data_IF_793534600966
#
_entry.id   IF_793534600966
#
_cell.length_a   1.000
_cell.length_b   1.000
_cell.length_c   1.000
_cell.angle_alpha   90.00
_cell.angle_beta   90.00
_cell.angle_gamma   90.00
#
_symmetry.space_group_name_H-M   'P 1'
#
loop_
_entity.id
_entity.type
_entity.pdbx_description
1 polymer ?
#
# COMPACT_ATOMS: atom_id res chain seq x y z
N UNK A 1 -22.86 -16.88 -2.33
CA UNK A 1 -23.26 -17.48 -3.31
C UNK A 1 -22.79 -16.80 -5.02
N UNK A 2 -21.83 -16.79 -5.39
CA UNK A 2 -21.90 -16.35 -6.56
C UNK A 2 -22.11 -17.03 -8.32
N UNK A 3 -23.00 -16.39 -8.71
CA UNK A 3 -23.55 -16.83 -9.91
C UNK A 3 -22.28 -16.54 -10.94
N UNK A 4 -21.43 -17.68 -11.78
CA UNK A 4 -20.78 -17.36 -12.54
C UNK A 4 -20.94 -17.67 -14.08
N UNK A 5 -20.33 -16.15 -14.45
CA UNK A 5 -21.11 -16.03 -16.07
C UNK A 5 -19.94 -16.69 -16.49
N UNK A 6 -20.55 -16.89 -18.11
CA UNK A 6 -19.33 -17.93 -19.03
C UNK A 6 -19.94 -17.62 -20.02
N UNK A 7 -18.76 -16.47 -20.75
CA UNK A 7 -19.31 -16.58 -22.32
C UNK A 7 -18.89 -17.21 -23.67
N UNK A 8 -19.86 -17.91 -24.27
CA UNK A 8 -18.73 -18.82 -25.18
C UNK A 8 -19.32 -17.86 -26.50
N UNK A 9 -18.31 -17.97 -27.02
CA UNK A 9 -17.97 -17.24 -28.09
C UNK A 9 -17.17 -18.07 -29.39
N UNK A 10 -17.75 -17.87 -31.03
CA UNK A 10 -16.91 -18.51 -31.81
C UNK A 10 -18.00 -18.15 -33.14
N UNK A 11 -17.95 -18.74 -34.07
CA UNK A 11 -19.09 -18.66 -35.21
C UNK A 11 -19.95 -19.46 -34.53
N UNK A 12 -21.39 -19.29 -35.24
CA UNK A 12 -22.84 -20.23 -35.38
C UNK A 12 -22.38 -21.19 -35.81
N UNK A 13 -22.56 -22.16 -35.44
CA UNK A 13 -22.30 -23.94 -36.08
C UNK A 13 -23.22 -24.70 -35.53
N UNK A 14 -23.64 -25.99 -36.39
CA UNK A 14 -24.48 -26.92 -35.56
C UNK A 14 -23.69 -27.82 -34.50
N UNK A 15 -22.23 -27.61 -34.17
CA UNK A 15 -21.52 -28.06 -33.40
C UNK A 15 -21.66 -27.29 -31.98
N UNK A 16 -21.27 -25.93 -32.29
CA UNK A 16 -21.36 -25.44 -30.97
C UNK A 16 -22.90 -25.39 -30.83
N UNK A 17 -24.14 -25.11 -31.31
CA UNK A 17 -25.63 -25.50 -31.33
C UNK A 17 -25.42 -26.65 -29.99
N UNK A 18 -25.22 -27.87 -30.38
CA UNK A 18 -25.34 -29.18 -29.51
C UNK A 18 -24.42 -28.98 -28.41
N UNK A 19 -23.51 -28.28 -28.47
CA UNK A 19 -22.70 -28.39 -27.34
C UNK A 19 -23.31 -27.42 -26.04
N UNK A 20 -23.78 -26.26 -26.41
CA UNK A 20 -24.90 -25.43 -25.34
C UNK A 20 -25.71 -26.11 -25.26
N UNK A 21 -26.79 -27.47 -26.36
CA UNK A 21 -28.11 -27.40 -25.67
C UNK A 21 -27.62 -28.72 -24.91
N UNK A 22 -26.99 -29.57 -24.71
CA UNK A 22 -25.80 -30.49 -23.86
C UNK A 22 -25.56 -29.78 -22.68
N UNK A 23 -24.35 -29.10 -22.74
CA UNK A 23 -23.96 -28.10 -21.77
C UNK A 23 -24.85 -27.71 -20.24
N UNK A 24 -26.02 -26.83 -21.22
CA UNK A 24 -27.25 -25.59 -20.41
C UNK A 24 -28.30 -27.16 -20.77
N UNK A 25 -28.61 -27.83 -21.03
CA UNK A 25 -29.92 -28.80 -20.77
C UNK A 25 -30.95 -28.25 -21.39
N UNK A 26 -31.00 -27.81 -22.59
CA UNK A 26 -31.92 -27.38 -23.13
C UNK A 26 -31.93 -27.17 -24.38
N UNK A 27 -32.86 -26.82 -25.09
CA UNK A 27 -33.44 -27.28 -26.85
C UNK A 27 -33.17 -25.97 -26.97
N UNK A 28 -32.68 -25.59 -28.09
CA UNK A 28 -32.04 -24.64 -29.04
C UNK A 28 -32.83 -24.40 -30.28
N UNK A 29 -33.64 -25.49 -30.44
CA UNK A 29 -34.15 -25.97 -31.94
C UNK A 29 -35.07 -24.82 -32.66
N UNK A 30 -34.15 -24.15 -33.39
CA UNK A 30 -34.48 -22.88 -34.46
C UNK A 30 -34.08 -21.43 -33.59
N UNK A 31 -32.99 -21.10 -32.48
CA UNK A 31 -32.88 -19.79 -32.75
C UNK A 31 -32.00 -19.43 -33.62
N UNK A 32 -32.73 -18.10 -34.02
CA UNK A 32 -32.28 -17.34 -35.25
C UNK A 32 -31.02 -16.61 -34.09
N UNK A 33 -29.89 -15.92 -35.01
CA UNK A 33 -28.59 -15.67 -34.73
C UNK A 33 -28.85 -14.02 -33.86
N UNK A 34 -29.03 -14.15 -32.32
CA UNK A 34 -29.29 -13.42 -31.26
C UNK A 34 -28.54 -13.75 -30.46
N UNK A 35 -28.12 -13.03 -29.48
CA UNK A 35 -27.18 -12.89 -28.31
C UNK A 35 -27.73 -13.74 -27.55
N UNK A 36 -28.00 -14.95 -26.74
CA UNK A 36 -28.69 -15.55 -26.04
C UNK A 36 -27.90 -15.67 -24.34
N UNK A 37 -28.61 -15.52 -23.41
CA UNK A 37 -28.29 -15.43 -21.84
C UNK A 37 -29.54 -17.16 -21.79
N UNK A 38 -28.62 -18.13 -21.01
CA UNK A 38 -29.14 -18.79 -20.49
C UNK A 38 -28.40 -19.21 -19.10
N UNK A 39 -29.66 -19.19 -18.38
CA UNK A 39 -29.10 -19.33 -16.69
C UNK A 39 -29.38 -21.26 -16.77
N UNK A 40 -28.52 -21.79 -16.43
CA UNK A 40 -28.02 -23.28 -15.76
C UNK A 40 -28.39 -23.20 -14.12
N UNK A 41 -28.74 -23.71 -13.58
CA UNK A 41 -28.56 -24.48 -12.20
C UNK A 41 -28.34 -25.90 -11.78
N UNK A 42 -27.34 -26.13 -11.53
CA UNK A 42 -26.81 -27.68 -10.74
C UNK A 42 -27.73 -28.10 -10.39
N UNK A 43 -28.51 -29.39 -10.46
CA UNK A 43 -29.52 -29.89 -9.60
C UNK A 43 -28.82 -30.25 -7.95
N UNK A 44 -27.67 -30.70 -7.83
CA UNK A 44 -27.21 -31.40 -6.61
C UNK A 44 -25.95 -30.14 -6.16
N UNK A 45 -26.04 -28.64 -6.18
CA UNK A 45 -25.35 -27.46 -6.20
C UNK A 45 -26.17 -26.34 -6.01
N UNK A 46 -25.64 -25.88 -5.11
CA UNK A 46 -26.24 -24.13 -4.79
C UNK A 46 -25.44 -22.93 -6.05
N UNK A 47 -24.80 -23.75 -7.05
CA UNK A 47 -23.88 -23.09 -8.41
C UNK A 47 -25.21 -22.50 -9.19
N UNK A 48 -24.76 -21.58 -9.84
CA UNK A 48 -25.64 -20.90 -10.70
C UNK A 48 -24.47 -20.33 -12.26
N UNK A 49 -24.90 -20.68 -13.13
CA UNK A 49 -24.38 -20.18 -14.45
C UNK A 49 -25.18 -19.67 -15.45
N UNK A 50 -24.44 -19.24 -15.64
CA UNK A 50 -25.42 -17.81 -16.69
C UNK A 50 -24.37 -17.69 -18.18
N UNK A 51 -24.81 -18.13 -19.31
CA UNK A 51 -24.25 -18.43 -20.22
C UNK A 51 -24.61 -17.18 -20.92
N UNK A 52 -23.61 -16.71 -21.82
CA UNK A 52 -24.27 -15.30 -22.59
C UNK A 52 -23.08 -16.25 -24.28
N UNK A 53 -24.00 -16.81 -24.82
CA UNK A 53 -23.90 -16.80 -26.19
C UNK A 53 -23.80 -16.28 -27.53
N UNK A 54 -22.68 -15.52 -27.82
CA UNK A 54 -22.40 -14.98 -28.99
C UNK A 54 -21.65 -15.48 -30.39
N UNK A 55 -22.09 -15.09 -31.50
CA UNK A 55 -21.39 -15.11 -32.47
C UNK A 55 -20.11 -14.42 -33.03
N UNK A 56 -19.23 -14.66 -33.80
CA UNK A 56 -18.33 -13.48 -34.47
C UNK A 56 -18.49 -12.42 -35.31
N UNK A 57 -19.95 -12.26 -35.22
CA UNK A 57 -20.53 -11.14 -36.05
C UNK A 57 -20.53 -10.14 -34.71
N UNK A 58 -20.66 -10.48 -33.54
CA UNK A 58 -20.84 -9.72 -32.20
C UNK A 58 -19.56 -8.89 -31.67
N UNK A 59 -18.14 -9.11 -32.67
CA UNK A 59 -17.09 -8.84 -32.15
C UNK A 59 -17.15 -7.23 -31.68
N UNK A 60 -17.47 -6.29 -32.56
CA UNK A 60 -17.35 -5.04 -31.99
C UNK A 60 -18.27 -4.74 -30.61
N UNK A 61 -19.29 -5.41 -30.24
CA UNK A 61 -19.99 -5.33 -28.86
C UNK A 61 -19.12 -6.52 -27.71
N UNK A 62 -18.22 -6.84 -27.86
CA UNK A 62 -17.49 -7.77 -27.08
C UNK A 62 -16.90 -7.03 -25.37
N UNK A 63 -16.72 -6.22 -25.33
CA UNK A 63 -16.89 -5.32 -24.54
C UNK A 63 -18.09 -5.32 -23.48
N UNK A 64 -19.42 -5.21 -23.69
CA UNK A 64 -20.49 -4.97 -23.51
C UNK A 64 -20.42 -6.41 -22.53
N UNK A 65 -19.56 -7.78 -22.89
CA UNK A 65 -20.18 -8.77 -22.13
C UNK A 65 -19.07 -9.39 -21.67
N UNK A 66 -17.50 -8.98 -22.11
CA UNK A 66 -16.31 -9.68 -21.52
C UNK A 66 -16.08 -8.97 -20.35
N UNK A 67 -16.85 -7.66 -20.04
CA UNK A 67 -16.48 -6.96 -18.80
C UNK A 67 -16.18 -7.55 -17.40
N UNK A 68 -17.69 -8.44 -17.00
CA UNK A 68 -17.80 -9.30 -15.88
C UNK A 68 -17.93 -10.80 -16.04
N UNK A 69 -17.67 -11.22 -17.37
CA UNK A 69 -17.67 -12.51 -17.26
C UNK A 69 -16.07 -13.12 -17.20
N UNK A 70 -15.86 -14.08 -16.28
CA UNK A 70 -14.95 -14.71 -15.68
C UNK A 70 -13.96 -15.76 -16.53
N UNK A 71 -14.65 -16.37 -17.57
CA UNK A 71 -14.08 -17.04 -18.75
C UNK A 71 -14.78 -17.12 -20.02
N UNK A 72 -14.16 -17.35 -20.95
CA UNK A 72 -14.37 -17.62 -21.97
C UNK A 72 -14.30 -19.15 -23.02
N UNK A 73 -15.27 -19.47 -23.08
CA UNK A 73 -15.59 -20.56 -24.43
C UNK A 73 -15.11 -20.47 -25.72
N UNK A 74 -13.97 -20.13 -26.17
CA UNK A 74 -13.95 -20.29 -27.32
C UNK A 74 -13.95 -21.28 -28.75
N UNK A 75 -15.07 -21.71 -29.42
CA UNK A 75 -15.74 -22.52 -30.20
C UNK A 75 -15.05 -22.46 -31.97
N UNK A 76 -14.42 -23.29 -32.14
CA UNK A 76 -13.73 -23.76 -33.31
C UNK A 76 -14.40 -25.22 -33.96
N UNK A 77 -14.46 -24.59 -35.18
CA UNK A 77 -15.34 -25.66 -36.19
C UNK A 77 -14.09 -25.92 -37.70
N UNK A 78 -13.60 -24.90 -37.83
CA UNK A 78 -12.50 -24.70 -39.11
C UNK A 78 -11.47 -23.91 -38.57
N UNK A 79 -10.44 -24.59 -38.56
CA UNK A 79 -8.82 -24.66 -38.37
C UNK A 79 -8.68 -23.20 -39.44
N UNK A 80 -8.93 -22.09 -39.24
CA UNK A 80 -8.06 -20.55 -39.53
C UNK A 80 -6.98 -20.08 -38.31
N UNK A 81 -5.63 -20.54 -38.17
CA UNK A 81 -5.23 -19.72 -37.40
C UNK A 81 -4.97 -18.15 -37.15
N UNK A 82 -4.75 -17.40 -38.77
CA UNK A 82 -4.83 -16.19 -38.87
C UNK A 82 -6.45 -15.45 -37.71
N UNK A 83 -7.56 -15.98 -38.27
CA UNK A 83 -9.13 -15.57 -37.59
C UNK A 83 -8.89 -16.06 -36.49
N UNK A 84 -8.30 -17.24 -35.86
CA UNK A 84 -8.17 -17.39 -34.32
C UNK A 84 -7.47 -16.65 -33.48
N UNK A 85 -5.99 -16.12 -34.09
CA UNK A 85 -5.19 -15.48 -33.24
C UNK A 85 -5.76 -13.48 -33.77
N UNK A 86 -6.91 -13.07 -34.52
CA UNK A 86 -7.29 -12.26 -34.85
C UNK A 86 -8.18 -11.89 -33.77
N UNK A 87 -9.07 -13.17 -33.55
CA UNK A 87 -10.50 -13.26 -32.56
C UNK A 87 -10.35 -13.56 -30.66
N UNK A 88 -8.78 -13.71 -30.49
CA UNK A 88 -8.15 -13.91 -29.02
C UNK A 88 -7.53 -12.64 -29.03
N UNK A 89 -6.58 -12.17 -30.16
CA UNK A 89 -6.28 -10.75 -29.78
C UNK A 89 -7.42 -10.04 -29.67
N UNK A 90 -8.39 -9.78 -30.17
CA UNK A 90 -9.52 -8.92 -29.81
C UNK A 90 -10.54 -8.87 -28.31
N UNK A 91 -10.34 -10.36 -28.05
CA UNK A 91 -10.81 -10.41 -26.90
C UNK A 91 -9.90 -10.38 -25.73
N UNK A 92 -8.77 -10.36 -26.10
CA UNK A 92 -7.82 -10.18 -24.85
C UNK A 92 -7.61 -8.71 -24.96
N UNK A 93 -7.70 -7.58 -25.88
CA UNK A 93 -7.45 -6.51 -26.05
C UNK A 93 -8.83 -5.92 -25.21
N UNK A 94 -9.98 -6.75 -24.86
CA UNK A 94 -10.69 -5.77 -24.16
C UNK A 94 -10.48 -6.39 -22.73
N UNK A 95 -10.20 -7.78 -22.24
CA UNK A 95 -9.77 -7.93 -20.94
C UNK A 95 -8.36 -8.44 -21.02
N UNK A 96 -7.57 -8.20 -20.77
CA UNK A 96 -5.93 -8.71 -20.97
C UNK A 96 -5.94 -9.95 -20.09
N UNK A 97 -6.59 -10.25 -19.32
CA UNK A 97 -6.90 -10.81 -18.06
C UNK A 97 -7.65 -11.88 -18.27
N UNK A 98 -7.99 -12.00 -19.30
CA UNK A 98 -9.20 -13.11 -19.86
C UNK A 98 -8.94 -14.41 -19.84
N UNK A 99 -9.06 -15.62 -18.94
CA UNK A 99 -9.31 -16.92 -19.58
C UNK A 99 -10.12 -17.61 -20.15
N UNK A 100 -9.38 -17.94 -21.19
CA UNK A 100 -10.08 -18.32 -23.12
C UNK A 100 -9.58 -20.21 -23.13
N UNK A 101 -10.89 -20.72 -22.71
CA UNK A 101 -10.55 -22.13 -23.00
C UNK A 101 -11.26 -22.49 -24.32
N UNK A 102 -10.34 -22.79 -25.28
CA UNK A 102 -10.77 -23.26 -26.70
C UNK A 102 -10.98 -24.58 -26.79
N UNK A 103 -12.42 -24.59 -27.39
CA UNK A 103 -13.50 -25.41 -27.56
C UNK A 103 -13.14 -26.20 -29.22
N UNK A 104 -12.37 -27.13 -29.40
CA UNK A 104 -12.03 -27.85 -30.43
C UNK A 104 -13.32 -29.04 -30.22
N UNK A 105 -14.00 -28.49 -31.91
CA UNK A 105 -15.28 -29.42 -32.63
C UNK A 105 -14.83 -30.08 -33.59
N UNK A 106 -13.34 -29.89 -34.42
CA UNK A 106 -13.12 -30.53 -35.70
C UNK A 106 -13.39 -32.21 -35.15
N UNK A 107 -13.08 -32.80 -36.03
CA UNK A 107 -13.07 -34.55 -36.14
C UNK A 107 -11.83 -34.83 -36.71
N UNK A 108 -11.02 -33.97 -37.13
CA UNK A 108 -9.59 -33.98 -37.24
C UNK A 108 -8.47 -33.35 -36.21
N UNK A 109 -7.73 -34.99 -35.49
CA UNK A 109 -7.41 -35.25 -34.31
C UNK A 109 -5.97 -34.63 -34.22
N UNK A 110 -5.58 -34.79 -35.73
CA UNK A 110 -3.45 -34.67 -35.89
C UNK A 110 -3.33 -33.23 -35.96
N UNK A 111 -4.25 -32.15 -37.16
CA UNK A 111 -3.82 -30.90 -37.09
C UNK A 111 -3.52 -29.78 -35.71
N UNK A 112 -4.16 -30.44 -35.21
CA UNK A 112 -3.95 -29.04 -33.54
C UNK A 112 -2.96 -29.46 -32.56
N UNK A 113 -2.15 -29.85 -32.65
CA UNK A 113 -0.90 -30.77 -32.29
C UNK A 113 0.14 -29.34 -31.99
N UNK A 114 0.76 -28.58 -32.83
CA UNK A 114 1.40 -27.53 -32.39
C UNK A 114 1.31 -26.31 -32.64
N UNK A 115 -0.26 -25.94 -32.40
CA UNK A 115 -0.50 -24.43 -32.42
C UNK A 115 0.04 -23.42 -31.55
N UNK A 116 0.70 -22.21 -32.00
CA UNK A 116 1.31 -20.99 -31.20
C UNK A 116 0.30 -20.35 -29.97
N UNK A 117 -0.33 -20.60 -29.48
CA UNK A 117 -1.40 -20.66 -27.96
C UNK A 117 -0.91 -21.04 -27.08
N UNK A 118 0.27 -21.24 -26.63
CA UNK A 118 0.98 -21.79 -25.84
C UNK A 118 0.53 -21.28 -24.47
N UNK A 119 -0.13 -20.18 -24.25
CA UNK A 119 -1.32 -19.92 -22.70
C UNK A 119 -2.35 -19.95 -22.84
N UNK A 120 -3.15 -21.14 -23.86
CA UNK A 120 -4.79 -20.77 -23.92
C UNK A 120 -4.48 -22.17 -23.63
N UNK A 121 -5.39 -23.15 -22.66
CA UNK A 121 -5.98 -24.32 -22.65
C UNK A 121 -6.85 -24.65 -23.32
N UNK A 122 -6.79 -26.16 -24.29
CA UNK A 122 -7.49 -26.41 -25.42
C UNK A 122 -7.91 -27.54 -24.68
N UNK A 123 -9.66 -27.69 -25.17
CA UNK A 123 -10.43 -28.56 -25.12
C UNK A 123 -10.76 -29.50 -25.67
N UNK A 124 -9.74 -30.50 -26.39
CA UNK A 124 -10.74 -31.30 -27.37
C UNK A 124 -12.47 -31.43 -26.97
N UNK A 125 -13.09 -31.77 -28.17
CA UNK A 125 -14.41 -32.38 -28.42
C UNK A 125 -14.84 -33.28 -29.53
N UNK A 126 -13.87 -34.15 -29.49
CA UNK A 126 -13.86 -35.03 -30.46
C UNK A 126 -15.09 -35.94 -30.88
N UNK A 127 -15.94 -35.79 -29.83
CA UNK A 127 -17.25 -36.82 -29.38
C UNK A 127 -18.46 -36.48 -29.08
N UNK A 128 -19.31 -37.16 -28.94
CA UNK A 128 -20.42 -36.78 -28.28
C UNK A 128 -20.51 -37.53 -27.10
N UNK A 129 -19.62 -38.24 -26.59
CA UNK A 129 -19.53 -39.32 -25.44
C UNK A 129 -17.91 -38.30 -24.79
N UNK A 130 -16.97 -37.72 -25.46
CA UNK A 130 -15.89 -36.82 -25.01
C UNK A 130 -16.57 -35.40 -24.28
N UNK A 131 -17.51 -35.45 -24.74
CA UNK A 131 -18.59 -33.90 -23.87
C UNK A 131 -18.96 -34.30 -22.31
N UNK A 132 -17.86 -35.07 -21.82
CA UNK A 132 -18.13 -35.10 -20.14
C UNK A 132 -18.10 -33.65 -19.60
N UNK A 133 -19.50 -33.17 -19.39
CA UNK A 133 -19.58 -31.82 -18.86
C UNK A 133 -18.85 -32.01 -17.55
N UNK A 134 -18.57 -32.88 -16.65
CA UNK A 134 -17.85 -32.79 -15.78
C UNK A 134 -16.14 -32.29 -15.99
N UNK A 135 -15.55 -32.95 -16.32
CA UNK A 135 -14.49 -32.06 -17.10
C UNK A 135 -14.60 -30.56 -17.73
N UNK A 136 -15.51 -30.04 -17.93
CA UNK A 136 -15.84 -28.92 -18.62
C UNK A 136 -15.90 -28.00 -17.81
N UNK A 137 -17.07 -28.20 -16.87
CA UNK A 137 -16.95 -27.58 -15.27
C UNK A 137 -15.86 -27.70 -14.94
N UNK A 138 -15.11 -28.75 -14.75
CA UNK A 138 -13.85 -29.13 -13.56
C UNK A 138 -12.43 -27.78 -14.54
N UNK A 139 -12.51 -28.02 -15.73
CA UNK A 139 -11.58 -27.50 -16.19
C UNK A 139 -11.77 -25.45 -16.04
N UNK A 140 -13.26 -25.21 -15.83
CA UNK A 140 -13.96 -23.61 -15.73
C UNK A 140 -13.46 -23.60 -13.94
N UNK A 141 -13.83 -24.16 -13.35
CA UNK A 141 -13.56 -23.85 -11.70
C UNK A 141 -12.09 -23.98 -11.47
N UNK A 142 -11.08 -24.67 -12.03
CA UNK A 142 -9.61 -24.99 -12.35
C UNK A 142 -8.93 -23.38 -12.91
N UNK A 143 -9.99 -22.99 -14.07
CA UNK A 143 -9.39 -21.68 -14.67
C UNK A 143 -9.91 -20.58 -13.96
N UNK A 144 -10.95 -20.60 -12.95
CA UNK A 144 -11.72 -19.81 -12.04
C UNK A 144 -10.81 -19.33 -11.18
N UNK A 145 -10.09 -20.54 -10.56
CA UNK A 145 -9.34 -20.47 -9.20
C UNK A 145 -7.96 -19.83 -9.96
N UNK A 146 -7.38 -20.24 -10.47
CA UNK A 146 -6.07 -19.60 -11.31
C UNK A 146 -6.38 -17.77 -11.43
N UNK A 147 -7.40 -17.58 -11.91
CA UNK A 147 -7.71 -16.10 -11.98
C UNK A 147 -7.93 -15.28 -10.71
N UNK A 148 -8.80 -15.93 -9.92
CA UNK A 148 -8.68 -15.39 -8.80
C UNK A 148 -7.94 -15.20 -7.60
N UNK A 149 -6.47 -16.48 -7.89
CA UNK A 149 -5.21 -16.16 -7.23
C UNK A 149 -4.77 -15.31 -8.01
N UNK A 150 -4.40 -14.70 -9.30
CA UNK A 150 -3.77 -13.76 -10.11
C UNK A 150 -4.31 -12.45 -9.46
N UNK A 151 -5.76 -12.19 -9.32
CA UNK A 151 -6.51 -11.11 -9.08
C UNK A 151 -5.73 -10.42 -7.70
N UNK A 152 -5.98 -11.98 -6.17
CA UNK A 152 -5.88 -11.70 -5.30
C UNK A 152 -4.21 -11.11 -5.31
N UNK A 153 -3.12 -12.06 -5.65
CA UNK A 153 -1.84 -11.40 -5.46
C UNK A 153 -1.63 -9.73 -6.56
N UNK A 154 -2.39 -9.56 -7.47
CA UNK A 154 -2.40 -8.32 -8.26
C UNK A 154 -2.85 -7.51 -6.52
N UNK A 155 -3.91 -7.62 -6.28
CA UNK A 155 -4.49 -6.87 -5.31
C UNK A 155 -3.83 -6.32 -3.97
N UNK A 156 -2.85 -7.69 -3.49
CA UNK A 156 -2.19 -7.51 -2.74
C UNK A 156 -0.60 -6.52 -3.37
N UNK A 157 -0.11 -6.60 -4.06
CA UNK A 157 0.95 -5.85 -4.50
C UNK A 157 0.34 -4.09 -4.59
N UNK A 158 -0.97 -4.33 -5.21
CA UNK A 158 -1.85 -2.86 -5.69
C UNK A 158 -2.12 -2.30 -3.70
N UNK A 159 -2.27 -3.48 -3.07
CA UNK A 159 -2.66 -2.75 -1.92
C UNK A 159 -0.81 -2.26 -1.35
N UNK A 160 -0.08 -2.84 -1.23
CA UNK A 160 1.40 -2.54 -0.97
C UNK A 160 1.42 -0.89 -1.50
N UNK A 161 1.29 -0.64 -2.76
CA UNK A 161 1.63 0.28 -3.61
C UNK A 161 0.48 1.35 -3.44
N UNK A 162 -0.48 1.45 -2.77
CA UNK A 162 -1.66 2.24 -1.97
C UNK A 162 -1.15 2.73 -1.16
N UNK A 163 0.23 2.41 0.05
CA UNK A 163 0.14 2.94 1.41
C UNK A 163 0.59 4.50 0.80
N UNK A 164 0.32 5.57 1.63
CA UNK A 164 0.83 6.29 1.28
C UNK A 164 2.39 6.56 1.77
N UNK A 165 2.95 5.54 2.61
CA UNK A 165 4.62 5.51 2.83
C UNK A 165 5.34 4.71 1.40
N UNK A 166 4.59 3.95 0.43
CA UNK A 166 4.83 3.31 -0.39
C UNK A 166 5.00 4.77 -1.57
N UNK A 167 4.04 5.32 -1.54
CA UNK A 167 3.80 6.79 -2.65
C UNK A 167 5.08 7.46 -2.22
N UNK A 168 5.33 7.97 -1.18
CA UNK A 168 6.26 8.87 -0.93
C UNK A 168 8.01 8.36 -1.03
N UNK A 169 8.66 6.99 -1.06
CA UNK A 169 9.49 6.18 -1.73
C UNK A 169 9.51 6.10 -2.77
N UNK A 170 8.28 6.14 -3.77
CA UNK A 170 8.26 5.74 -4.92
C UNK A 170 8.68 7.01 -5.69
N UNK A 171 8.67 8.40 -4.88
CA UNK A 171 9.12 9.89 -5.24
C UNK A 171 10.54 9.69 -5.02
N UNK A 172 11.08 8.76 -4.53
CA UNK A 172 12.73 8.67 -4.38
C UNK A 172 13.17 7.93 -5.29
N UNK A 173 14.65 8.09 -5.50
CA UNK A 173 15.52 7.10 -6.41
C UNK A 173 15.80 5.56 -5.68
N UNK A 174 15.63 4.36 -5.71
CA UNK A 174 15.76 3.18 -5.22
C UNK A 174 17.52 3.53 -4.87
N UNK A 175 17.76 3.30 -3.45
CA UNK A 175 19.66 3.48 -2.78
C UNK A 175 19.35 4.60 -2.77
N UNK A 176 18.98 5.58 -2.97
CA UNK A 176 19.05 7.25 -2.46
C UNK A 176 19.39 7.19 -1.16
N UNK A 177 19.91 8.09 -0.63
CA UNK A 177 19.99 8.17 1.04
C UNK A 177 18.54 8.71 1.44
N UNK A 178 17.79 9.47 0.39
CA UNK A 178 16.13 9.34 0.88
C UNK A 178 15.39 8.53 0.63
N UNK A 179 15.65 7.61 0.32
CA UNK A 179 15.02 6.23 0.01
C UNK A 179 15.10 5.58 1.36
N UNK A 180 16.75 5.48 1.28
CA UNK A 180 16.71 4.11 3.03
C UNK A 180 16.37 5.03 4.39
N UNK A 181 16.20 6.47 3.97
CA UNK A 181 15.71 7.29 5.15
C UNK A 181 14.70 7.05 5.31
N UNK A 182 13.22 7.18 4.26
CA UNK A 182 12.12 6.87 4.15
C UNK A 182 12.16 5.16 4.68
N UNK A 183 12.61 4.28 4.38
CA UNK A 183 12.72 3.16 4.56
C UNK A 183 12.60 2.57 6.21
N UNK A 184 13.89 3.46 6.73
CA UNK A 184 14.32 3.63 8.14
C UNK A 184 12.86 4.28 8.99
N UNK A 185 12.29 5.36 8.30
CA UNK A 185 11.42 5.46 8.95
C UNK A 185 10.58 4.49 9.05
N UNK A 186 9.93 3.78 7.83
CA UNK A 186 9.04 2.86 8.10
C UNK A 186 9.21 1.84 8.63
N UNK A 187 10.40 1.50 9.24
CA UNK A 187 11.00 -0.09 9.93
C UNK A 187 10.31 0.54 11.68
N UNK A 188 10.52 2.02 11.67
CA UNK A 188 10.63 2.75 13.34
C UNK A 188 8.36 2.88 13.30
N UNK A 189 8.18 2.91 12.14
CA UNK A 189 6.83 3.08 12.52
C UNK A 189 5.94 1.73 12.67
N UNK A 190 6.70 0.83 12.43
CA UNK A 190 6.11 -0.31 12.59
C UNK A 190 5.91 -0.84 14.07
N UNK A 191 6.35 -0.24 14.88
CA UNK A 191 6.31 -0.25 16.34
C UNK A 191 5.03 0.78 17.26
N UNK A 192 4.78 1.36 15.82
CA UNK A 192 3.59 2.64 16.50
C UNK A 192 1.92 2.49 16.46
N UNK A 193 0.91 3.05 17.03
CA UNK A 193 0.06 2.60 16.71
C UNK A 193 -0.61 3.12 15.37
N UNK A 194 -1.46 2.28 14.78
CA UNK A 194 -1.87 2.91 13.39
C UNK A 194 -2.37 3.86 12.73
N UNK A 195 -2.72 4.54 13.74
CA UNK A 195 -3.01 6.11 13.39
C UNK A 195 -2.00 6.78 13.22
N UNK A 196 -1.35 7.08 14.24
CA UNK A 196 -0.06 7.54 13.99
C UNK A 196 0.67 7.12 13.07
N UNK A 197 0.47 5.99 12.51
CA UNK A 197 1.65 5.24 11.27
C UNK A 197 1.09 6.11 10.15
N UNK A 198 0.19 5.94 10.01
CA UNK A 198 -0.73 6.33 8.94
C UNK A 198 -0.73 8.08 8.43
N UNK A 199 -0.81 8.92 9.71
CA UNK A 199 -0.84 10.27 9.52
C UNK A 199 0.85 10.43 8.97
N UNK A 200 1.74 9.59 9.61
CA UNK A 200 3.03 9.79 9.40
C UNK A 200 3.44 9.23 8.22
N UNK A 201 2.70 8.48 7.60
CA UNK A 201 2.94 8.03 6.16
C UNK A 201 2.30 9.01 5.35
N UNK A 202 1.24 9.82 5.81
CA UNK A 202 1.03 10.38 4.96
C UNK A 202 1.44 12.19 4.98
N UNK A 203 2.07 12.26 5.92
CA UNK A 203 3.39 13.48 5.61
C UNK A 203 4.49 13.03 5.15
N UNK A 204 4.70 12.17 4.83
CA UNK A 204 5.76 11.60 4.21
C UNK A 204 5.77 11.99 2.93
N UNK A 205 4.52 11.83 2.35
CA UNK A 205 3.92 11.48 0.95
C UNK A 205 3.89 12.67 0.56
N UNK A 206 3.47 13.92 1.30
CA UNK A 206 2.79 15.14 1.23
C UNK A 206 4.07 15.67 0.89
N UNK A 207 5.28 15.46 1.97
CA UNK A 207 6.96 16.07 2.10
C UNK A 207 7.02 15.88 0.74
N UNK A 208 7.22 14.13 0.34
CA UNK A 208 7.86 14.37 -1.22
C UNK A 208 7.25 15.01 -2.37
N UNK A 209 5.86 14.70 -2.61
CA UNK A 209 5.02 15.53 -3.59
C UNK A 209 5.52 16.91 -3.74
N UNK A 210 5.53 18.18 -2.37
CA UNK A 210 6.05 19.46 -2.22
C UNK A 210 7.26 19.18 -2.68
N UNK A 211 8.10 18.57 -2.10
CA UNK A 211 9.61 18.63 -2.59
C UNK A 211 9.87 18.41 -4.13
N UNK A 212 9.02 17.51 -5.07
CA UNK A 212 9.13 17.38 -6.29
C UNK A 212 8.57 18.88 -7.35
N UNK A 213 8.01 19.96 -6.64
CA UNK A 213 7.23 21.31 -7.09
C UNK A 213 8.05 21.93 -6.70
N UNK A 214 9.18 22.18 -5.93
CA UNK A 214 9.98 23.23 -5.37
C UNK A 214 10.65 23.53 -6.65
N UNK A 215 10.04 24.84 -7.26
CA UNK A 215 10.91 25.63 -8.13
C UNK A 215 12.29 26.06 -7.36
N UNK A 216 12.13 26.52 -6.43
CA UNK A 216 13.42 27.35 -5.49
C UNK A 216 13.72 26.59 -4.13
N UNK A 217 14.89 26.64 -4.17
CA UNK A 217 15.86 26.37 -2.62
C UNK A 217 15.50 26.66 -1.51
N UNK A 218 15.00 27.96 -1.57
CA UNK A 218 14.48 28.77 -0.53
C UNK A 218 13.51 28.03 0.47
N UNK A 219 12.57 27.78 -0.38
CA UNK A 219 11.43 26.48 0.39
C UNK A 219 11.47 25.77 1.07
N UNK A 220 13.14 24.89 0.64
CA UNK A 220 13.29 23.48 0.97
C UNK A 220 13.69 23.97 2.66
N UNK A 221 14.03 24.29 3.49
CA UNK A 221 13.70 24.01 4.88
C UNK A 221 12.48 24.60 5.52
N UNK A 222 11.89 25.31 4.93
CA UNK A 222 10.36 25.55 5.19
C UNK A 222 9.48 24.45 5.07
N UNK A 223 9.89 23.40 3.69
CA UNK A 223 8.73 22.25 3.96
C UNK A 223 9.08 20.95 4.60
N UNK A 224 10.89 21.32 5.01
CA UNK A 224 11.47 20.15 5.87
C UNK A 224 11.13 20.55 7.14
N UNK A 225 11.05 21.59 7.40
CA UNK A 225 10.49 21.85 8.92
C UNK A 225 8.79 21.51 9.77
N UNK A 226 8.14 22.05 8.69
CA UNK A 226 6.56 21.33 8.79
C UNK A 226 6.06 19.88 8.45
N UNK A 227 7.00 19.21 8.03
CA UNK A 227 7.04 17.92 8.21
C UNK A 227 7.49 17.29 9.50
N UNK A 228 8.75 17.98 9.72
CA UNK A 228 9.44 17.71 11.93
C UNK A 228 7.78 17.87 12.65
N UNK A 229 7.28 19.11 12.17
CA UNK A 229 6.29 19.81 12.80
C UNK A 229 5.21 18.92 13.19
N UNK A 230 5.05 18.28 11.99
CA UNK A 230 3.67 17.50 11.70
C UNK A 230 4.20 15.55 12.46
N UNK A 231 5.01 15.27 12.51
CA UNK A 231 5.42 14.02 12.77
C UNK A 231 5.58 14.50 14.53
N UNK A 232 6.30 15.43 14.91
CA UNK A 232 5.85 15.63 16.89
C UNK A 232 4.71 15.76 16.80
N UNK A 233 3.77 16.61 16.34
CA UNK A 233 2.77 16.50 16.69
C UNK A 233 1.86 15.04 16.67
N UNK A 234 2.45 14.39 15.76
CA UNK A 234 1.58 13.25 15.97
C UNK A 234 2.35 12.14 16.67
N UNK A 235 3.03 12.07 17.42
CA UNK A 235 3.88 11.30 17.92
C UNK A 235 4.29 11.72 19.12
N UNK A 236 4.01 12.98 19.45
CA UNK A 236 3.83 13.27 20.95
C UNK A 236 2.56 14.10 21.87
N UNK A 237 1.31 14.17 20.40
CA UNK A 237 0.25 15.18 20.73
C UNK A 237 0.99 16.52 20.53
N UNK A 238 -0.46 17.48 20.50
CA UNK A 238 -0.73 18.83 19.73
C UNK A 238 -0.10 19.58 21.27
N UNK A 239 0.06 19.33 22.16
CA UNK A 239 0.24 20.05 22.94
C UNK A 239 2.00 19.72 24.24
N UNK A 240 3.06 18.78 23.34
CA UNK A 240 4.10 18.56 23.79
C UNK A 240 5.05 19.26 24.40
N UNK A 241 4.89 20.69 23.04
CA UNK A 241 5.76 21.58 23.93
C UNK A 241 5.43 22.02 25.25
N UNK A 242 4.55 22.47 25.38
CA UNK A 242 3.88 22.79 26.55
C UNK A 242 3.92 21.89 27.97
N UNK A 243 3.42 20.70 27.86
CA UNK A 243 4.38 19.84 28.41
C UNK A 243 5.62 19.60 28.74
N UNK A 244 6.28 19.62 27.71
CA UNK A 244 7.84 19.49 27.96
C UNK A 244 7.87 21.19 28.62
N UNK A 245 7.44 22.39 28.58
CA UNK A 245 7.77 23.64 29.21
C UNK A 245 7.49 23.76 31.15
N UNK A 246 6.19 23.35 31.30
CA UNK A 246 5.57 22.85 32.09
C UNK A 246 6.88 21.39 33.20
N UNK A 247 7.28 20.76 32.85
CA UNK A 247 7.82 19.70 33.01
C UNK A 247 9.23 20.24 33.38
N UNK A 248 9.51 21.40 32.48
CA UNK A 248 10.98 21.64 32.62
C UNK A 248 10.84 22.78 33.66
N UNK A 249 9.73 23.86 33.72
CA UNK A 249 9.78 24.95 35.04
C UNK A 249 9.99 23.58 36.21
N UNK A 250 8.80 22.82 36.41
CA UNK A 250 8.78 22.20 37.47
C UNK A 250 10.19 21.46 38.34
N UNK A 251 10.90 20.56 37.20
CA UNK A 251 12.60 20.56 37.60
C UNK A 251 13.39 21.64 38.05
N UNK A 252 13.14 23.13 37.52
CA UNK A 252 13.74 24.16 37.36
C UNK A 252 13.53 24.65 39.63
N UNK A 253 11.65 24.81 39.13
CA UNK A 253 11.91 24.63 40.75
C UNK A 253 11.70 23.60 41.96
N UNK A 254 12.07 22.74 41.48
CA UNK A 254 12.75 21.37 42.50
C UNK A 254 14.13 21.67 42.52
N UNK A 255 14.87 22.01 41.82
CA UNK A 255 16.10 22.36 41.71
C UNK A 255 16.63 23.88 42.79
N UNK A 256 15.68 24.70 42.66
CA UNK A 256 15.68 25.84 43.35
C UNK A 256 15.49 25.79 44.43
N UNK A 257 13.86 24.88 45.05
CA UNK A 257 13.85 24.61 46.30
C UNK A 257 14.89 24.10 47.15
N UNK A 258 15.73 22.78 46.51
CA UNK A 258 16.61 22.33 47.35
C UNK A 258 17.49 23.06 47.10
N UNK A 259 17.86 23.95 46.18
CA UNK A 259 19.27 24.78 46.62
C UNK A 259 19.09 25.46 47.63
N UNK A 260 17.62 26.17 47.97
CA UNK A 260 17.09 27.20 48.63
C UNK A 260 17.18 26.06 50.67
N UNK A 261 16.83 25.04 50.18
CA UNK A 261 16.70 24.33 51.89
C UNK A 261 18.37 24.02 52.29
N UNK A 262 19.63 23.79 51.18
CA UNK A 262 20.36 23.37 51.27
C UNK A 262 21.55 24.48 51.97
N UNK A 263 21.23 25.64 51.08
CA UNK A 263 21.96 26.96 51.77
C UNK A 263 21.20 27.77 53.03
N UNK A 264 20.18 26.83 53.17
CA UNK A 264 19.44 27.48 54.47
C UNK A 264 19.57 26.78 55.66
N UNK A 265 20.01 25.57 55.51
CA UNK A 265 20.17 24.78 56.32
C UNK A 265 21.58 24.79 56.56
N UNK A 266 22.79 24.94 55.79
CA UNK A 266 24.05 25.87 55.78
C UNK A 266 24.33 26.97 56.57
N UNK A 267 23.41 27.92 56.39
CA UNK A 267 23.46 29.45 57.01
C UNK A 267 23.06 28.94 58.32
N UNK A 268 21.90 28.42 58.53
CA UNK A 268 21.49 27.82 59.83
C UNK A 268 22.43 27.31 61.13
N UNK A 269 23.17 26.45 60.40
CA UNK A 269 24.82 25.78 61.13
C UNK A 269 25.55 26.23 61.38
N UNK A 270 25.63 27.04 60.65
CA UNK A 270 27.23 28.29 60.72
C UNK A 270 26.80 29.43 61.67
N UNK A 271 25.65 29.62 62.21
CA UNK A 271 25.01 30.69 63.15
C UNK A 271 25.02 32.04 62.38
N UNK A 272 24.53 31.98 61.25
CA UNK A 272 24.32 33.26 60.58
C UNK A 272 22.88 33.48 60.54
N UNK A 273 21.86 33.13 61.89
CA UNK A 273 20.60 33.83 62.09
C UNK A 273 20.65 34.78 62.89
N UNK A 274 21.90 35.39 63.77
CA UNK A 274 21.69 36.57 64.85
C UNK A 274 21.75 37.65 64.08
N UNK A 275 20.30 38.27 63.55
CA UNK A 275 20.01 39.31 63.33
C UNK A 275 20.34 39.94 61.79
N UNK A 276 19.17 41.06 61.35
CA UNK A 276 19.34 41.71 59.85
C UNK A 276 20.80 41.80 59.25
N UNK A 277 21.49 41.57 59.91
CA UNK A 277 22.41 41.93 58.63
C UNK A 277 23.20 40.45 58.85
N UNK A 278 22.75 39.54 58.79
CA UNK A 278 22.85 38.18 57.87
C UNK A 278 22.41 38.29 56.73
N UNK A 279 21.43 38.59 56.44
CA UNK A 279 19.98 38.73 55.23
C UNK A 279 21.02 39.65 54.01
N UNK A 280 22.02 40.51 54.46
CA UNK A 280 22.60 41.52 54.10
C UNK A 280 24.32 40.90 53.57
N UNK A 281 24.92 39.81 54.64
CA UNK A 281 26.02 39.41 54.38
C UNK A 281 25.70 38.23 53.66
N UNK A 282 24.31 37.56 53.86
CA UNK A 282 24.19 36.36 53.03
C UNK A 282 23.55 36.58 51.28
N UNK A 283 23.24 38.08 51.25
CA UNK A 283 23.65 38.38 49.72
C UNK A 283 24.67 38.81 49.17
N UNK A 284 25.40 39.22 50.01
CA UNK A 284 26.84 39.90 49.53
C UNK A 284 27.67 38.47 49.51
N UNK A 285 27.79 37.64 50.36
CA UNK A 285 28.73 36.24 50.45
C UNK A 285 27.86 35.43 49.79
N UNK A 286 26.35 35.35 49.31
CA UNK A 286 25.67 34.66 47.83
C UNK A 286 25.85 35.11 46.82
N UNK A 287 26.17 36.63 46.47
CA UNK A 287 26.50 36.90 44.99
C UNK A 287 28.26 36.35 45.37
N UNK A 288 29.48 36.46 46.04
CA UNK A 288 30.22 36.50 45.76
C UNK A 288 30.64 34.57 45.59
N UNK A 289 29.75 33.79 46.37
CA UNK A 289 29.47 32.55 46.31
C UNK A 289 28.47 32.00 44.84
N UNK A 290 27.81 32.75 44.46
CA UNK A 290 27.29 32.76 43.07
C UNK A 290 28.20 32.96 41.64
N UNK A 291 29.45 34.01 42.44
CA UNK A 291 29.95 34.23 41.12
C UNK A 291 31.23 32.36 41.12
N UNK A 292 31.45 32.36 42.47
CA UNK A 292 32.43 31.18 42.62
C UNK A 292 31.64 29.84 41.62
N UNK A 293 30.08 29.64 42.22
CA UNK A 293 29.23 28.42 42.08
C UNK A 293 29.15 28.74 40.47
N UNK A 294 28.81 29.70 39.97
CA UNK A 294 28.61 30.36 38.25
C UNK A 294 29.94 29.49 37.61
N UNK A 295 31.39 29.50 38.63
CA UNK A 295 32.51 29.25 37.80
C UNK A 295 32.34 27.90 37.06
N UNK A 296 32.48 26.78 38.89
CA UNK A 296 32.03 25.55 39.31
C UNK A 296 30.86 24.64 38.33
N UNK A 297 29.54 25.02 38.61
CA UNK A 297 28.30 24.78 38.18
C UNK A 297 28.29 24.84 36.20
N UNK A 298 28.88 25.81 35.60
CA UNK A 298 29.56 25.52 34.16
C UNK A 298 29.96 24.33 34.14
N UNK A 299 30.52 24.00 34.94
CA UNK A 299 31.13 22.57 34.56
C UNK A 299 29.86 20.77 35.07
N UNK A 300 29.34 21.29 36.17
CA UNK A 300 28.56 20.26 36.78
C UNK A 300 26.95 20.14 36.58
N UNK A 301 27.08 21.37 35.48
CA UNK A 301 25.60 21.76 35.33
C UNK A 301 25.45 21.21 33.65
N UNK A 302 26.23 21.50 33.02
CA UNK A 302 26.76 20.71 32.02
C UNK A 302 26.12 19.42 31.81
N UNK A 303 27.12 18.75 33.04
CA UNK A 303 26.52 17.39 32.82
C UNK A 303 25.53 16.74 33.47
N UNK A 304 25.06 17.39 34.42
CA UNK A 304 23.53 17.06 34.77
C UNK A 304 22.43 17.65 33.87
N UNK A 305 22.11 18.86 33.27
CA UNK A 305 21.65 18.84 32.43
C UNK A 305 21.49 18.25 31.16
N UNK A 306 22.95 18.09 30.98
CA UNK A 306 22.91 17.24 29.24
C UNK A 306 22.63 15.70 30.11
N UNK A 307 22.01 14.85 31.23
CA UNK A 307 21.86 14.10 31.71
C UNK A 307 20.45 13.36 31.53
N UNK A 308 19.83 14.81 32.39
CA UNK A 308 18.40 15.11 32.55
C UNK A 308 17.43 15.23 31.21
N UNK A 309 18.27 16.28 30.48
CA UNK A 309 17.79 16.37 28.96
C UNK A 309 18.09 15.15 28.29
N UNK A 310 19.35 14.32 28.37
CA UNK A 310 19.16 12.69 27.85
C UNK A 310 18.21 11.94 28.36
N UNK A 311 17.71 11.81 29.40
CA UNK A 311 16.85 10.64 30.28
C UNK A 311 15.56 11.00 30.21
N UNK A 312 15.26 12.67 30.35
CA UNK A 312 13.78 13.04 29.81
C UNK A 312 13.37 13.26 28.49
N UNK A 313 14.32 13.30 27.22
CA UNK A 313 14.18 13.18 26.09
C UNK A 313 14.75 11.79 25.43
N UNK A 314 14.43 11.02 25.88
CA UNK A 314 15.05 9.62 24.89
C UNK A 314 14.01 9.73 23.93
N UNK A 315 15.34 9.66 22.57
CA UNK A 315 14.62 10.55 21.45
C UNK A 315 13.46 9.05 20.66
N UNK A 316 13.06 9.26 20.46
CA UNK A 316 11.82 8.79 20.16
C UNK A 316 12.58 8.16 18.76
N UNK A 317 12.73 7.12 18.62
CA UNK A 317 13.41 5.96 17.54
C UNK A 317 12.97 6.79 16.08
N UNK A 318 11.15 6.95 15.93
CA UNK A 318 10.22 7.56 14.87
C UNK A 318 11.13 8.71 14.37
N UNK A 319 11.60 9.99 15.54
CA UNK A 319 11.33 11.47 15.42
C UNK A 319 12.88 11.32 15.04
N UNK A 320 13.75 10.20 15.13
CA UNK A 320 15.25 9.95 14.62
C UNK A 320 15.62 9.70 13.16
N UNK A 321 14.26 8.80 13.14
CA UNK A 321 14.57 8.89 11.66
C UNK A 321 13.71 9.44 10.70
N UNK A 322 12.75 10.43 11.35
CA UNK A 322 11.95 11.32 10.67
C UNK A 322 13.13 12.76 10.52
N UNK A 323 13.56 12.77 11.44
CA UNK A 323 15.01 13.88 11.16
C UNK A 323 16.11 13.80 10.65
N UNK A 324 16.37 12.24 10.11
CA UNK A 324 17.45 11.56 9.04
C UNK A 324 16.71 12.07 7.15
N UNK A 325 15.32 11.56 7.59
CA UNK A 325 14.57 11.71 6.01
C UNK A 325 14.66 13.35 5.81
N UNK A 326 14.46 14.31 6.76
CA UNK A 326 14.58 15.48 7.02
C UNK A 326 16.18 16.22 6.19
N UNK A 327 17.01 15.41 6.96
CA UNK A 327 18.54 15.78 6.88
C UNK A 327 19.06 15.33 5.09
N UNK A 328 18.69 14.13 4.71
CA UNK A 328 18.56 13.34 3.52
C UNK A 328 18.60 14.50 2.71
N UNK A 329 17.08 15.13 2.66
CA UNK A 329 16.66 15.98 1.59
C UNK A 329 17.08 17.29 1.43
N UNK A 330 18.10 18.09 2.86
CA UNK A 330 18.66 18.99 2.79
C UNK A 330 19.92 18.57 1.70
N UNK A 331 20.26 17.08 1.73
CA UNK A 331 21.67 17.27 1.15
C UNK A 331 21.58 16.86 -0.55
N UNK A 332 20.41 16.44 -0.38
CA UNK A 332 19.56 16.06 -1.84
C UNK A 332 20.15 17.02 -3.15
N UNK A 333 20.24 16.91 -3.78
CA UNK A 333 20.58 18.08 -5.10
C UNK A 333 18.64 18.13 -5.56
N UNK A 334 17.97 19.25 -6.59
CA UNK A 334 16.46 19.52 -6.43
C UNK A 334 16.78 18.63 -7.73
N UNK A 335 17.47 18.33 -8.54
CA UNK A 335 17.02 17.24 -9.68
C UNK A 335 16.87 15.93 -9.13
N UNK A 336 15.46 15.07 -8.91
CA UNK A 336 15.33 14.49 -9.33
C UNK A 336 14.82 13.92 -10.57
N UNK A 337 14.69 13.28 -11.22
CA UNK A 337 14.24 12.75 -12.74
C UNK A 337 12.16 12.69 -12.05
N UNK A 338 12.21 13.82 -13.04
CA UNK A 338 10.35 13.76 -13.00
C UNK A 338 9.62 13.30 -14.48
N UNK A 339 10.58 12.29 -14.96
CA UNK A 339 10.05 11.54 -16.02
C UNK A 339 9.36 10.27 -15.50
N UNK A 340 8.76 9.99 -14.35
CA UNK A 340 8.08 8.63 -13.73
C UNK A 340 6.95 8.60 -14.17
#
# INVERSE_FOLDING_TARGET
>A
MGASSILIYGKTTPAKTQFIERLAQINLNTMDIRPVFITYREESSTNEYHFWVLDTSYQPYLSLYCRDTPVVLYFIENWDETQITSEIEALKKTNSSLPILIVDATENKDEIADASFADCPVLRVATTEDMNRDNVFQALDKMNKAKKRLEQEAFFVFKEELTAMARAKRCALRGSVIYEALENLERELKSVPPETRDAIAQSAEKLMLAWQRLDNMENKNSIASTFIQECQTHVYGKHYRLAQAVVTVAIIATLTLAAALIGFGVGFGLGLWSGPGAFFSGIVAGAVAANTVLGVSGVIGGTVGGLISYGVFKSNPVMKAANEVSQAMKLAPVYMDTDL
#
